data_IF_258935103145
#
_entry.id   IF_258935103145
#
_cell.length_a   1.000
_cell.length_b   1.000
_cell.length_c   1.000
_cell.angle_alpha   90.00
_cell.angle_beta   90.00
_cell.angle_gamma   90.00
#
_symmetry.space_group_name_H-M   'P 1'
#
loop_
_entity.id
_entity.type
_entity.pdbx_description
1 polymer ?
#
# COMPACT_ATOMS: atom_id res chain seq x y z
N UNK A 1 13.46 -11.64 -27.95
CA UNK A 1 13.93 -11.10 -26.91
C UNK A 1 12.25 -10.25 -26.19
N UNK A 2 11.33 -10.62 -25.98
CA UNK A 2 10.05 -10.17 -25.67
C UNK A 2 9.91 -9.47 -24.36
N UNK A 3 10.14 -8.10 -24.09
CA UNK A 3 9.50 -7.55 -23.25
C UNK A 3 8.42 -7.13 -22.05
N UNK A 4 8.25 -7.90 -21.58
CA UNK A 4 7.62 -7.95 -20.59
C UNK A 4 7.06 -6.99 -20.02
N UNK A 5 6.65 -5.86 -20.35
CA UNK A 5 6.22 -4.79 -19.45
C UNK A 5 5.68 -5.31 -17.97
N UNK A 6 5.84 -5.60 -17.12
CA UNK A 6 5.13 -5.73 -15.71
C UNK A 6 4.17 -4.46 -15.90
N UNK A 7 3.17 -4.30 -16.12
CA UNK A 7 2.10 -3.32 -16.04
C UNK A 7 1.92 -3.17 -14.26
N UNK A 8 2.41 -1.96 -13.73
CA UNK A 8 2.67 -1.59 -12.97
C UNK A 8 1.84 -1.51 -12.49
N UNK A 9 1.99 -2.33 -10.43
CA UNK A 9 0.75 -2.06 -9.66
C UNK A 9 -0.11 -1.03 -9.45
N UNK A 10 -1.41 -1.54 -10.04
CA UNK A 10 -2.33 -0.29 -9.79
C UNK A 10 -2.77 -0.09 -8.09
N UNK A 11 -2.88 1.03 -7.54
CA UNK A 11 -3.44 1.15 -6.49
C UNK A 11 -4.90 0.53 -6.27
N UNK A 12 -5.00 -0.47 -5.22
CA UNK A 12 -6.23 -0.78 -5.04
C UNK A 12 -7.35 0.06 -4.20
N UNK A 13 -6.72 0.96 -3.42
CA UNK A 13 -7.44 1.69 -2.89
C UNK A 13 -6.94 2.99 -1.98
N UNK A 14 -7.25 4.36 -1.90
CA UNK A 14 -6.45 5.56 -1.26
C UNK A 14 -7.32 6.02 -0.54
N UNK A 15 -6.49 6.54 0.99
CA UNK A 15 -7.01 7.58 1.84
C UNK A 15 -6.45 8.41 2.23
N UNK A 16 -6.90 9.68 2.37
CA UNK A 16 -5.69 10.79 2.58
C UNK A 16 -7.10 12.12 2.99
N UNK A 17 -6.24 12.91 4.06
CA UNK A 17 -6.40 14.01 4.60
C UNK A 17 -5.85 14.94 4.38
N UNK A 18 -5.53 15.90 3.85
CA UNK A 18 -4.95 17.11 3.38
C UNK A 18 -3.83 16.56 2.58
N UNK A 19 -2.59 17.04 3.11
CA UNK A 19 -1.15 16.07 2.61
C UNK A 19 -1.20 14.76 3.08
N UNK A 20 -1.32 14.32 3.57
CA UNK A 20 -1.19 12.89 4.25
C UNK A 20 -2.48 11.92 3.38
N UNK A 21 -1.32 10.70 3.00
CA UNK A 21 -2.09 9.54 2.43
C UNK A 21 -1.61 8.25 2.84
N UNK A 22 -2.64 7.48 2.96
CA UNK A 22 -2.02 5.93 2.62
C UNK A 22 -2.76 5.33 1.67
N UNK A 23 -2.09 4.60 0.78
CA UNK A 23 -2.24 3.90 -0.55
C UNK A 23 -2.17 2.57 -0.40
N UNK A 24 -2.94 1.68 -0.38
CA UNK A 24 -3.44 -0.07 -0.60
C UNK A 24 -3.10 -0.08 -2.06
N UNK A 25 -2.36 -1.15 -1.96
CA UNK A 25 -1.63 -1.94 -2.98
C UNK A 25 -2.07 -3.26 -3.03
N UNK A 26 -2.81 -3.75 -4.13
CA UNK A 26 -2.60 -4.85 -4.89
C UNK A 26 -1.62 -5.82 -5.36
N UNK A 27 -0.65 -6.46 -5.43
CA UNK A 27 0.36 -6.73 -5.61
C UNK A 27 0.26 -8.44 -5.74
N UNK A 28 1.01 -9.08 -6.74
CA UNK A 28 0.93 -10.65 -7.08
C UNK A 28 2.82 -11.04 -6.70
N UNK A 29 3.08 -12.20 -6.11
CA UNK A 29 3.77 -12.83 -6.31
C UNK A 29 4.20 -14.01 -6.51
N UNK A 30 5.51 -15.19 -5.80
CA UNK A 30 5.41 -16.22 -6.17
C UNK A 30 5.97 -16.74 -4.45
N UNK A 31 5.08 -17.56 -3.75
CA UNK A 31 5.83 -18.14 -2.91
C UNK A 31 6.77 -19.09 -2.60
N UNK A 32 7.71 -18.88 -1.79
CA UNK A 32 9.31 -19.79 -1.97
C UNK A 32 8.86 -20.63 -1.26
N UNK A 33 7.76 -21.41 -1.23
CA UNK A 33 7.33 -22.86 -0.43
C UNK A 33 7.17 -23.57 -1.72
N UNK A 34 6.27 -23.22 -2.53
CA UNK A 34 5.63 -24.35 -3.30
C UNK A 34 5.90 -23.89 -4.85
N UNK A 35 5.98 -22.32 -4.89
CA UNK A 35 6.09 -21.78 -6.49
C UNK A 35 4.97 -21.66 -7.20
N UNK A 36 3.58 -21.41 -5.57
CA UNK A 36 2.21 -20.91 -6.43
C UNK A 36 2.48 -19.48 -6.39
N UNK A 37 1.12 -19.05 -7.56
CA UNK A 37 0.99 -17.87 -7.51
C UNK A 37 0.31 -17.11 -6.05
N UNK A 38 0.76 -16.18 -5.73
CA UNK A 38 0.23 -15.56 -4.01
C UNK A 38 -0.23 -14.02 -4.03
N UNK A 39 -1.61 -13.89 -3.74
CA UNK A 39 -1.76 -11.97 -4.18
C UNK A 39 -1.76 -11.48 -2.75
N UNK A 40 -0.63 -10.40 -2.58
CA UNK A 40 -0.77 -9.57 -0.89
C UNK A 40 -1.33 -8.41 -0.80
N UNK A 41 -1.17 -7.83 0.02
CA UNK A 41 -1.62 -6.40 -0.41
C UNK A 41 -0.27 -5.35 0.52
N UNK A 42 -0.16 -4.19 0.23
CA UNK A 42 1.00 -3.09 0.82
C UNK A 42 0.33 -2.01 0.95
N UNK A 43 0.98 -1.36 2.00
CA UNK A 43 0.33 0.22 2.27
C UNK A 43 1.28 0.59 2.39
N UNK A 44 1.00 1.89 1.59
CA UNK A 44 2.40 3.54 1.65
C UNK A 44 1.98 4.50 1.69
N UNK A 45 2.56 4.97 3.40
CA UNK A 45 1.99 6.21 4.08
C UNK A 45 3.07 7.21 3.40
N UNK A 46 2.51 8.39 2.93
CA UNK A 46 3.37 9.51 2.10
C UNK A 46 2.29 10.88 2.54
N UNK A 47 3.35 11.65 2.97
CA UNK A 47 3.08 13.27 2.96
C UNK A 47 3.64 13.96 1.60
N UNK A 48 2.59 14.63 1.30
CA UNK A 48 2.46 15.64 0.04
C UNK A 48 3.31 17.11 0.58
N UNK A 49 4.06 17.51 0.12
CA UNK A 49 4.58 18.90 -0.01
C UNK A 49 4.35 19.60 -1.07
N UNK A 50 4.51 21.40 -0.89
CA UNK A 50 5.03 21.81 -1.73
C UNK A 50 6.96 22.29 -1.72
N UNK A 51 7.66 22.28 -2.44
CA UNK A 51 8.75 22.85 -2.39
C UNK A 51 8.74 23.87 -2.72
N UNK A 52 10.29 24.49 -2.51
CA UNK A 52 10.41 26.62 -3.06
C UNK A 52 10.14 26.65 -4.15
N UNK A 53 9.91 25.69 -5.50
CA UNK A 53 9.91 25.89 -6.81
C UNK A 53 8.10 25.70 -7.23
N UNK A 54 7.63 25.78 -6.41
CA UNK A 54 6.06 25.70 -6.40
C UNK A 54 5.86 24.06 -6.88
N UNK A 55 6.74 22.81 -6.93
CA UNK A 55 6.38 21.62 -7.64
C UNK A 55 6.07 20.75 -6.06
N UNK A 56 5.36 20.22 -6.12
CA UNK A 56 4.52 18.97 -5.30
C UNK A 56 5.38 17.71 -5.53
N UNK A 57 5.99 17.39 -3.99
CA UNK A 57 6.95 16.46 -3.89
C UNK A 57 5.87 15.60 -2.85
N UNK A 58 6.23 14.30 -2.68
CA UNK A 58 6.10 13.24 -1.68
C UNK A 58 7.51 12.56 -0.43
N UNK A 59 7.00 13.09 0.44
CA UNK A 59 8.23 12.31 1.66
C UNK A 59 7.07 11.27 2.59
N UNK A 60 8.15 10.38 2.93
CA UNK A 60 7.61 9.64 4.11
C UNK A 60 7.91 10.23 5.51
N UNK A 61 8.92 11.36 5.37
CA UNK A 61 8.81 11.94 6.80
C UNK A 61 8.10 12.52 7.30
N UNK A 62 7.06 12.55 8.09
CA UNK A 62 6.40 13.05 9.28
C UNK A 62 6.70 14.62 10.15
N UNK A 63 5.93 15.39 10.30
CA UNK A 63 6.21 16.25 11.12
C UNK A 63 4.98 15.70 12.66
N UNK A 64 5.45 16.64 13.36
CA UNK A 64 4.09 16.14 14.65
C UNK A 64 2.95 16.55 14.66
N UNK A 65 2.46 17.17 13.61
CA UNK A 65 0.97 17.51 13.27
C UNK A 65 0.49 16.70 11.66
N UNK A 66 1.10 16.20 11.61
CA UNK A 66 0.68 15.14 10.36
C UNK A 66 0.71 13.48 11.14
N UNK A 67 0.97 13.47 12.62
CA UNK A 67 1.06 12.09 13.29
C UNK A 67 -0.69 11.46 13.85
N UNK A 68 -1.20 12.77 13.68
CA UNK A 68 -3.11 12.49 13.82
C UNK A 68 -4.08 11.81 12.48
N UNK A 69 -3.58 12.93 11.82
CA UNK A 69 -4.14 12.35 10.28
C UNK A 69 -3.54 10.81 9.58
N UNK A 70 -1.89 10.95 9.60
CA UNK A 70 -1.81 9.34 9.64
C UNK A 70 -2.45 8.28 10.30
N UNK A 71 -2.40 8.61 11.37
CA UNK A 71 -2.56 7.69 12.54
C UNK A 71 -4.63 7.63 11.53
N UNK A 72 -5.12 8.60 11.73
CA UNK A 72 -6.73 8.10 11.05
C UNK A 72 -6.45 7.39 9.22
N UNK A 73 -5.83 8.22 8.52
CA UNK A 73 -5.91 7.66 6.88
C UNK A 73 -5.16 5.66 7.57
N UNK A 74 -4.23 5.46 8.19
CA UNK A 74 -4.19 4.21 8.45
C UNK A 74 -5.36 3.42 9.07
N UNK A 75 -5.42 3.75 10.25
CA UNK A 75 -6.54 3.25 10.94
C UNK A 75 -7.82 2.95 9.64
N UNK A 76 -8.12 4.19 8.58
CA UNK A 76 -9.35 3.52 7.35
C UNK A 76 -8.51 2.91 6.44
N UNK A 77 -7.47 2.31 6.52
CA UNK A 77 -6.84 1.38 5.42
C UNK A 77 -6.64 0.32 5.97
N UNK A 78 -6.31 -0.35 7.59
CA UNK A 78 -6.48 -1.17 8.16
C UNK A 78 -7.57 -2.21 8.52
N UNK A 79 -9.46 -0.86 8.33
CA UNK A 79 -10.81 -0.98 8.41
C UNK A 79 -11.13 -1.95 7.21
N UNK A 80 -10.72 -0.92 6.19
CA UNK A 80 -10.76 -1.66 4.60
C UNK A 80 -10.41 -3.05 4.28
N UNK A 81 -9.04 -3.38 4.62
CA UNK A 81 -8.11 -4.70 4.66
C UNK A 81 -8.82 -5.62 5.34
N UNK A 82 -9.32 -5.45 7.25
CA UNK A 82 -9.53 -6.76 7.32
C UNK A 82 -11.29 -6.92 7.23
N UNK A 83 -12.17 -5.58 7.08
CA UNK A 83 -13.58 -5.97 6.69
C UNK A 83 -13.77 -6.86 5.22
N UNK A 84 -12.70 -6.58 4.10
CA UNK A 84 -12.61 -6.57 3.07
C UNK A 84 -12.23 -8.27 3.13
N UNK A 85 -11.53 -8.47 3.78
CA UNK A 85 -10.55 -10.22 4.39
C UNK A 85 -12.03 -10.95 5.22
N UNK A 86 -12.96 -10.28 5.68
CA UNK A 86 -14.38 -11.09 6.07
C UNK A 86 -14.93 -11.29 5.28
N UNK A 87 -15.84 -10.40 3.89
CA UNK A 87 -15.87 -10.75 2.96
C UNK A 87 -15.36 -11.73 2.05
N UNK A 88 -14.15 -12.09 1.69
CA UNK A 88 -13.63 -13.02 1.34
C UNK A 88 -12.96 -14.10 1.96
N UNK A 89 -13.34 -15.06 1.76
CA UNK A 89 -12.96 -16.48 2.28
C UNK A 89 -11.48 -16.35 2.77
N UNK A 90 -10.75 -17.36 4.02
CA UNK A 90 -9.70 -17.16 4.45
C UNK A 90 -8.71 -17.17 3.68
N UNK A 91 -7.95 -16.14 3.12
CA UNK A 91 -6.81 -15.91 2.38
C UNK A 91 -5.86 -16.37 3.55
N UNK A 92 -5.23 -17.46 3.91
CA UNK A 92 -4.19 -17.87 5.00
C UNK A 92 -2.88 -16.82 5.23
N UNK A 93 -2.98 -16.43 6.27
CA UNK A 93 -1.46 -15.04 6.64
C UNK A 93 -0.47 -15.59 5.98
N UNK A 94 -0.01 -15.29 4.58
CA UNK A 94 1.09 -15.36 3.90
C UNK A 94 2.31 -14.21 4.46
N UNK A 95 2.84 -14.57 4.97
CA UNK A 95 4.41 -13.68 5.80
C UNK A 95 4.90 -12.79 4.36
N UNK A 96 4.69 -11.87 4.07
CA UNK A 96 5.39 -11.01 3.24
C UNK A 96 6.56 -11.29 3.11
N UNK A 97 7.33 -11.27 3.98
CA UNK A 97 8.81 -11.76 3.65
C UNK A 97 9.06 -13.34 3.06
N UNK A 98 7.93 -14.25 2.74
CA UNK A 98 7.98 -15.40 2.33
C UNK A 98 7.82 -15.37 0.46
N UNK A 99 7.69 -14.09 0.22
CA UNK A 99 6.80 -14.00 -1.28
C UNK A 99 7.80 -13.16 -2.12
N UNK A 100 8.54 -13.82 -3.48
CA UNK A 100 9.21 -13.24 -4.65
C UNK A 100 8.57 -12.35 -5.28
N UNK A 101 8.17 -11.26 -5.53
CA UNK A 101 7.90 -9.99 -6.52
C UNK A 101 8.47 -10.17 -7.79
#
# INVERSE_FOLDING_TARGET
>A
MENTEKAGNKPEKKFSTGAISATVWKNSGTSKKDGSQVEFRTITLQRRYTDKDGTWKSTNSLRLNDLPKASLVLNKAYEYLVIKEQDASPTGEIDVEEIVM
#
